data_IF_722537367171
#
_entry.id   IF_722537367171
#
_cell.length_a   1.000
_cell.length_b   1.000
_cell.length_c   1.000
_cell.angle_alpha   90.00
_cell.angle_beta   90.00
_cell.angle_gamma   90.00
#
_symmetry.space_group_name_H-M   'P 1'
#
loop_
_entity.id
_entity.type
_entity.pdbx_description
1 polymer ?
#
# COMPACT_ATOMS: atom_id res chain seq x y z
N UNK A 1 -18.46 13.03 -15.96
CA UNK A 1 -18.41 12.22 -14.96
C UNK A 1 -18.41 10.58 -15.51
N UNK A 2 -19.32 10.11 -16.36
CA UNK A 2 -19.63 8.95 -16.98
C UNK A 2 -18.01 8.37 -17.78
N UNK A 3 -17.59 9.19 -18.70
CA UNK A 3 -16.57 9.08 -19.05
C UNK A 3 -15.29 8.61 -18.42
N UNK A 4 -15.13 9.42 -17.31
CA UNK A 4 -13.94 9.16 -16.06
C UNK A 4 -13.95 7.55 -15.67
N UNK A 5 -15.54 7.33 -15.43
CA UNK A 5 -15.84 5.76 -14.85
C UNK A 5 -15.61 5.04 -16.07
N UNK A 6 -15.76 5.08 -16.90
CA UNK A 6 -15.20 4.13 -18.17
C UNK A 6 -13.89 4.13 -18.59
N UNK A 7 -13.28 5.12 -18.55
CA UNK A 7 -11.91 5.51 -18.44
C UNK A 7 -11.01 4.60 -16.96
N UNK A 8 -11.63 4.56 -16.12
CA UNK A 8 -10.99 3.74 -15.05
C UNK A 8 -11.59 2.41 -15.09
N UNK A 9 -12.48 2.18 -15.75
CA UNK A 9 -12.96 0.87 -15.74
C UNK A 9 -12.10 -0.03 -16.82
N UNK A 10 -11.76 0.73 -18.09
CA UNK A 10 -10.55 0.05 -18.64
C UNK A 10 -9.23 0.38 -18.35
N UNK A 11 -8.61 1.01 -17.31
CA UNK A 11 -7.71 1.17 -16.74
C UNK A 11 -7.63 -0.11 -15.68
N UNK A 12 -8.56 -0.22 -15.16
CA UNK A 12 -8.21 -1.37 -14.30
C UNK A 12 -8.46 -2.58 -15.08
N UNK A 13 -8.91 -2.67 -15.85
CA UNK A 13 -8.93 -3.80 -16.69
C UNK A 13 -7.59 -4.04 -17.44
N UNK A 14 -7.36 -3.30 -17.62
CA UNK A 14 -5.32 -3.51 -18.27
C UNK A 14 -4.40 -3.83 -16.90
N UNK A 15 -4.54 -2.89 -15.76
CA UNK A 15 -3.83 -3.47 -14.62
C UNK A 15 -4.23 -5.03 -14.23
N UNK A 16 -5.17 -5.52 -14.42
CA UNK A 16 -5.72 -7.15 -14.01
C UNK A 16 -5.13 -7.91 -15.18
N UNK A 17 -5.37 -7.45 -16.04
CA UNK A 17 -4.40 -8.12 -17.35
C UNK A 17 -3.11 -8.68 -16.95
N UNK A 18 -2.34 -7.38 -16.90
CA UNK A 18 -0.86 -7.36 -16.20
C UNK A 18 -0.80 -8.35 -15.69
N UNK A 19 -1.36 -8.07 -14.41
CA UNK A 19 -1.16 -9.17 -13.11
C UNK A 19 -1.34 -10.75 -13.76
N UNK A 20 -2.02 -11.34 -14.73
CA UNK A 20 -2.35 -12.23 -14.82
C UNK A 20 -1.00 -12.71 -15.85
N UNK A 21 -0.78 -12.25 -17.12
CA UNK A 21 -0.17 -12.16 -17.88
C UNK A 21 1.51 -12.47 -17.05
N UNK A 22 1.81 -11.34 -16.33
CA UNK A 22 3.50 -11.49 -15.83
C UNK A 22 3.10 -12.49 -14.84
N UNK A 23 2.14 -12.70 -13.66
CA UNK A 23 2.02 -14.00 -12.75
C UNK A 23 2.59 -15.27 -13.83
N UNK A 24 1.78 -15.40 -15.23
CA UNK A 24 2.40 -16.41 -15.93
C UNK A 24 3.52 -16.64 -16.11
N UNK A 25 4.46 -15.14 -16.78
CA UNK A 25 5.65 -15.38 -16.86
C UNK A 25 6.25 -15.77 -15.97
N UNK A 26 6.20 -15.59 -14.85
CA UNK A 26 7.14 -15.84 -13.42
C UNK A 26 7.44 -17.26 -13.07
N UNK A 27 6.23 -18.29 -13.88
CA UNK A 27 6.60 -19.39 -13.08
C UNK A 27 7.99 -20.27 -14.19
N UNK A 28 8.24 -19.06 -15.26
CA UNK A 28 9.75 -19.98 -15.65
C UNK A 28 10.89 -19.28 -15.41
N UNK A 29 10.35 -18.19 -14.57
CA UNK A 29 11.60 -17.50 -14.13
C UNK A 29 13.02 -18.13 -12.72
N UNK A 30 13.93 -18.53 -13.11
CA UNK A 30 14.56 -19.27 -12.39
C UNK A 30 15.14 -17.94 -11.37
N UNK A 31 15.77 -16.59 -12.06
CA UNK A 31 16.46 -15.70 -11.21
C UNK A 31 15.79 -15.11 -10.18
N UNK A 32 16.46 -14.80 -8.70
CA UNK A 32 15.66 -14.59 -8.09
C UNK A 32 15.09 -12.90 -8.01
N UNK A 33 15.91 -12.15 -8.26
CA UNK A 33 16.27 -11.09 -8.46
C UNK A 33 15.20 -10.74 -9.52
N UNK A 34 14.93 -11.19 -10.49
CA UNK A 34 14.20 -10.83 -11.65
C UNK A 34 12.87 -11.23 -11.05
N UNK A 35 12.63 -11.89 -10.61
CA UNK A 35 11.79 -12.58 -9.87
C UNK A 35 10.84 -11.53 -8.71
N UNK A 36 11.43 -11.01 -7.84
CA UNK A 36 11.27 -10.11 -6.87
C UNK A 36 10.62 -8.91 -7.77
N UNK A 37 11.28 -8.14 -8.96
CA UNK A 37 11.09 -7.28 -9.93
C UNK A 37 9.78 -7.17 -10.54
N UNK A 38 9.40 -8.17 -11.27
CA UNK A 38 7.97 -8.74 -11.69
C UNK A 38 7.22 -9.09 -10.43
N UNK A 39 7.22 -9.30 -9.38
CA UNK A 39 6.48 -9.58 -8.21
C UNK A 39 6.48 -7.86 -7.55
N UNK A 40 7.22 -7.19 -7.53
CA UNK A 40 7.04 -5.70 -7.52
C UNK A 40 6.03 -5.12 -8.15
N UNK A 41 5.78 -5.28 -9.61
CA UNK A 41 5.29 -4.72 -10.84
C UNK A 41 3.52 -5.29 -10.72
N UNK A 42 3.52 -6.52 -10.05
CA UNK A 42 2.64 -7.38 -9.96
C UNK A 42 1.45 -6.74 -8.75
N UNK A 43 2.47 -6.09 -7.78
CA UNK A 43 1.59 -5.76 -6.66
C UNK A 43 1.23 -4.32 -6.66
N UNK A 44 1.71 -3.47 -7.76
CA UNK A 44 1.96 -2.08 -8.07
C UNK A 44 0.80 -2.38 -8.68
N UNK A 45 0.42 -2.90 -9.78
CA UNK A 45 -0.66 -3.03 -10.98
C UNK A 45 -2.26 -3.42 -9.92
N UNK A 46 -1.86 -4.30 -8.74
CA UNK A 46 -2.92 -4.61 -8.22
C UNK A 46 -3.55 -3.74 -7.34
N UNK A 47 -2.39 -2.76 -6.70
CA UNK A 47 -2.84 -1.31 -6.34
C UNK A 47 -3.34 -0.76 -6.69
N UNK A 48 -2.64 -0.41 -8.30
CA UNK A 48 -3.64 0.53 -9.23
C UNK A 48 -5.03 0.17 -9.45
N UNK A 49 -5.39 -1.06 -9.67
CA UNK A 49 -6.71 -1.74 -9.60
C UNK A 49 -7.94 -1.33 -8.84
N UNK A 50 -7.01 -1.34 -7.55
CA UNK A 50 -7.73 -1.17 -6.40
C UNK A 50 -8.23 0.32 -6.32
N UNK A 51 -7.36 0.71 -6.25
CA UNK A 51 -7.28 2.61 -6.56
C UNK A 51 -8.63 2.86 -7.39
N UNK A 52 -8.36 2.05 -8.46
CA UNK A 52 -9.77 2.68 -10.14
C UNK A 52 -10.91 2.53 -9.15
N UNK A 53 -11.42 0.88 -8.92
CA UNK A 53 -11.88 0.26 -8.01
C UNK A 53 -12.82 1.61 -7.37
N UNK A 54 -11.84 2.24 -5.78
CA UNK A 54 -12.63 2.99 -4.62
C UNK A 54 -12.54 4.11 -5.69
N UNK A 55 -12.03 4.70 -6.48
CA UNK A 55 -12.74 5.88 -7.24
C UNK A 55 -14.36 5.62 -7.90
N UNK A 56 -14.29 4.40 -8.47
CA UNK A 56 -15.70 3.68 -9.32
C UNK A 56 -17.01 3.74 -8.42
N UNK A 57 -16.23 3.31 -6.90
CA UNK A 57 -17.59 2.95 -6.04
C UNK A 57 -17.84 4.13 -5.26
N UNK A 58 -16.70 5.31 -5.14
CA UNK A 58 -16.92 6.82 -4.44
C UNK A 58 -17.95 7.48 -5.29
N UNK A 59 -17.77 7.61 -6.82
CA UNK A 59 -17.96 7.90 -8.11
C UNK A 59 -19.89 7.49 -8.54
N UNK A 60 -20.09 6.14 -7.91
CA UNK A 60 -21.35 5.52 -8.12
C UNK A 60 -22.29 5.50 -6.76
N UNK A 61 -21.72 6.38 -5.50
CA UNK A 61 -22.56 6.96 -4.30
C UNK A 61 -22.43 5.42 -3.78
N UNK A 62 -21.77 4.54 -3.82
CA UNK A 62 -22.01 3.00 -3.55
C UNK A 62 -20.78 3.19 -2.03
N UNK A 63 -19.87 3.94 -1.70
CA UNK A 63 -19.16 3.99 -0.33
C UNK A 63 -19.90 5.18 0.70
N UNK A 64 -20.04 4.60 1.83
CA UNK A 64 -19.98 5.06 3.01
C UNK A 64 -18.71 6.36 3.21
N UNK A 65 -19.34 7.33 3.67
CA UNK A 65 -18.64 8.49 4.19
C UNK A 65 -17.52 8.40 5.15
N UNK A 66 -17.77 7.15 6.17
CA UNK A 66 -17.55 6.81 7.68
C UNK A 66 -16.87 5.55 7.20
N UNK A 67 -16.05 5.06 8.27
CA UNK A 67 -15.82 3.52 9.07
C UNK A 67 -17.27 3.07 8.90
N UNK A 68 -17.47 1.82 8.16
CA UNK A 68 -18.71 0.99 7.97
C UNK A 68 -18.30 -0.16 8.43
N UNK A 69 -17.78 -0.12 10.01
CA UNK A 69 -17.75 -1.61 10.41
C UNK A 69 -17.93 -1.63 11.95
N UNK A 70 -18.94 -2.58 12.12
CA UNK A 70 -19.27 -2.53 13.75
C UNK A 70 -18.19 -2.00 15.08
N UNK A 71 -18.72 -1.86 16.27
CA UNK A 71 -18.16 -1.36 17.07
C UNK A 71 -16.60 -2.75 17.42
N UNK A 72 -17.05 -3.94 17.48
CA UNK A 72 -15.91 -5.23 17.75
C UNK A 72 -15.42 -5.05 16.85
N UNK A 73 -15.72 -5.47 15.27
CA UNK A 73 -14.82 -5.61 14.32
C UNK A 73 -14.08 -4.06 14.50
N UNK A 74 -14.42 -2.88 14.45
CA UNK A 74 -13.46 -1.91 14.63
C UNK A 74 -12.70 -1.27 15.46
N UNK A 75 -12.75 -1.95 16.92
CA UNK A 75 -11.80 -2.45 17.87
C UNK A 75 -10.74 -2.88 17.47
N UNK A 76 -11.12 -4.62 17.02
CA UNK A 76 -9.99 -5.59 16.49
C UNK A 76 -9.18 -4.87 15.36
N UNK A 77 -10.28 -4.38 14.27
CA UNK A 77 -9.09 -3.49 13.40
C UNK A 77 -8.30 -3.03 13.78
N UNK A 78 -8.40 -1.60 14.43
CA UNK A 78 -7.70 -0.72 15.30
C UNK A 78 -6.81 -1.15 15.57
N UNK A 79 -6.46 -2.68 16.58
CA UNK A 79 -5.57 -2.80 17.79
C UNK A 79 -4.71 -3.36 16.49
N UNK A 80 -5.10 -3.91 15.45
CA UNK A 80 -4.55 -4.92 14.51
C UNK A 80 -3.44 -3.35 13.74
N UNK A 81 -3.76 -2.48 13.28
CA UNK A 81 -3.27 -1.19 13.25
C UNK A 81 -1.92 -0.82 14.10
N UNK A 82 -2.39 -0.83 15.52
CA UNK A 82 -1.63 -0.57 16.38
C UNK A 82 -0.70 -1.72 17.31
N UNK A 83 -0.74 -2.79 16.18
CA UNK A 83 0.23 -4.22 16.13
C UNK A 83 1.25 -4.09 15.43
N UNK A 84 0.66 -3.53 14.18
CA UNK A 84 1.53 -3.28 12.89
C UNK A 84 2.29 -2.12 13.22
N UNK A 85 2.37 -1.01 13.67
CA UNK A 85 3.12 0.00 13.74
C UNK A 85 4.38 0.14 15.15
N UNK A 86 3.86 -1.30 15.54
CA UNK A 86 4.63 -1.83 17.21
C UNK A 86 6.36 -2.58 15.57
N UNK A 87 5.26 -3.71 14.70
CA UNK A 87 5.85 -4.52 13.86
C UNK A 87 6.94 -3.60 13.22
N UNK A 88 6.61 -2.66 12.38
CA UNK A 88 7.19 -1.78 11.60
C UNK A 88 8.60 -0.87 12.56
N UNK A 89 8.18 -0.73 14.27
CA UNK A 89 9.39 -0.17 14.95
C UNK A 89 10.63 -1.46 14.94
N UNK A 90 9.89 -2.25 15.03
CA UNK A 90 10.93 -3.58 15.22
C UNK A 90 11.76 -3.58 13.74
N UNK A 91 10.92 -3.93 12.76
CA UNK A 91 11.48 -3.81 11.51
C UNK A 91 12.78 -2.97 11.28
N UNK A 92 12.44 -1.77 11.75
CA UNK A 92 13.37 -0.55 11.45
C UNK A 92 14.38 -0.65 11.86
N UNK A 93 14.07 -1.27 12.95
CA UNK A 93 15.69 -1.61 14.12
C UNK A 93 16.59 -2.60 13.89
N UNK A 94 15.92 -3.72 13.05
CA UNK A 94 16.41 -4.76 12.19
C UNK A 94 17.24 -4.71 11.14
N UNK A 95 16.59 -3.51 10.53
CA UNK A 95 17.30 -3.36 9.11
C UNK A 95 18.39 -2.58 9.35
N UNK A 96 18.11 -1.66 10.59
CA UNK A 96 19.57 -0.60 10.77
C UNK A 96 20.32 -1.67 11.25
N UNK A 97 20.23 -2.58 11.83
CA UNK A 97 21.37 -3.65 12.43
C UNK A 97 22.14 -4.43 11.54
N UNK A 98 21.19 -4.89 10.43
CA UNK A 98 21.47 -5.65 8.77
C UNK A 98 22.66 -4.87 8.36
N UNK A 99 22.17 -3.08 7.82
CA UNK A 99 22.71 -1.79 7.38
C UNK A 99 24.48 -2.14 8.06
N UNK A 100 24.82 -1.92 9.53
CA UNK A 100 25.99 -1.98 10.21
C UNK A 100 26.54 -2.63 9.26
N UNK A 101 26.12 -3.72 9.34
CA UNK A 101 26.75 -5.35 9.01
C UNK A 101 27.44 -5.18 7.29
N UNK A 102 26.67 -4.58 6.27
CA UNK A 102 26.46 -4.93 5.10
C UNK A 102 27.33 -4.32 4.34
N UNK A 103 28.52 -4.80 4.00
CA UNK A 103 29.97 -4.26 2.96
C UNK A 103 29.59 -4.12 1.62
N UNK A 104 28.50 -4.81 0.89
CA UNK A 104 28.68 -4.48 -0.29
C UNK A 104 27.23 -3.46 -0.48
N UNK A 105 27.75 -2.30 -1.00
CA UNK A 105 27.35 -1.30 -2.13
C UNK A 105 25.75 -1.33 -2.64
N UNK A 106 25.82 -2.63 -3.10
CA UNK A 106 24.94 -2.85 -4.04
C UNK A 106 23.14 -3.35 -2.90
N UNK A 107 24.06 -4.23 -2.28
CA UNK A 107 22.75 -4.66 -0.58
C UNK A 107 22.32 -3.33 0.03
N UNK A 108 23.61 -2.65 0.15
CA UNK A 108 22.99 -1.64 1.18
C UNK A 108 22.44 -0.36 0.53
N UNK A 109 22.07 -0.34 -0.38
CA UNK A 109 21.02 0.47 -1.41
C UNK A 109 19.31 0.16 -1.08
N UNK A 110 19.47 -1.58 -1.15
CA UNK A 110 17.94 -2.08 -0.66
C UNK A 110 17.87 -2.33 0.82
N UNK A 111 18.96 -2.24 1.70
CA UNK A 111 18.51 -2.16 3.38
C UNK A 111 18.21 -0.63 3.17
N UNK A 112 18.61 0.14 3.03
CA UNK A 112 18.59 1.81 2.80
C UNK A 112 16.57 1.98 2.32
N UNK A 113 16.92 1.49 0.86
CA UNK A 113 15.53 1.93 0.38
C UNK A 113 14.63 1.00 1.71
N UNK A 114 14.45 -0.78 1.99
CA UNK A 114 13.48 -0.63 3.04
C UNK A 114 13.22 0.00 4.13
N UNK A 115 14.44 0.39 4.76
CA UNK A 115 14.45 1.14 6.10
C UNK A 115 13.69 2.61 5.89
N UNK A 116 13.36 3.17 4.34
CA UNK A 116 13.00 4.40 4.09
C UNK A 116 11.56 4.01 3.88
N UNK A 117 10.65 2.65 3.01
CA UNK A 117 9.66 2.17 3.07
C UNK A 117 9.11 2.23 4.40
N UNK A 118 9.64 1.26 5.37
CA UNK A 118 8.81 1.03 6.65
C UNK A 118 9.03 2.28 7.43
N UNK A 119 9.68 3.27 7.20
CA UNK A 119 9.57 4.56 8.19
C UNK A 119 8.40 5.20 7.25
N UNK A 120 7.92 5.08 6.17
CA UNK A 120 6.90 5.56 5.49
C UNK A 120 5.26 5.16 6.04
N UNK A 121 5.68 3.86 5.95
CA UNK A 121 4.32 3.09 6.41
C UNK A 121 4.23 3.46 7.90
N UNK A 122 5.28 3.40 8.99
CA UNK A 122 4.90 3.22 10.34
C UNK A 122 4.51 4.82 10.39
N UNK A 123 4.85 5.74 9.78
CA UNK A 123 4.25 7.01 9.87
C UNK A 123 2.71 7.02 9.44
N UNK A 124 2.39 6.58 8.50
CA UNK A 124 1.05 6.09 7.85
C UNK A 124 0.00 5.45 8.86
N UNK A 125 0.80 4.48 9.08
CA UNK A 125 -0.55 3.62 10.45
C UNK A 125 -0.60 4.13 11.08
N UNK A 126 0.54 5.22 12.05
CA UNK A 126 0.45 6.18 13.03
C UNK A 126 -0.52 6.99 13.05
N UNK A 127 -0.82 7.68 11.72
CA UNK A 127 -1.90 8.44 11.39
C UNK A 127 -2.88 8.22 11.13
N UNK A 128 -2.95 6.93 10.29
CA UNK A 128 -4.61 6.17 10.40
C UNK A 128 -4.88 5.35 11.85
N UNK A 129 -4.23 5.36 12.91
CA UNK A 129 -4.30 4.88 13.87
C UNK A 129 -5.25 5.76 14.77
N UNK A 130 -5.06 7.15 14.40
CA UNK A 130 -4.98 8.19 15.10
C UNK A 130 -6.45 8.74 14.43
N UNK A 131 -7.00 8.19 13.20
CA UNK A 131 -8.28 8.41 12.28
C UNK A 131 -9.01 7.78 12.71
N UNK A 132 -8.52 6.29 13.38
CA UNK A 132 -9.71 5.42 13.92
C UNK A 132 -10.13 5.53 14.92
N UNK A 133 -9.42 5.95 15.75
CA UNK A 133 -10.13 6.49 17.45
C UNK A 133 -10.67 7.68 17.63
N UNK A 134 -11.18 8.31 16.45
CA UNK A 134 -12.17 9.40 16.22
C UNK A 134 -13.43 9.24 15.77
N UNK A 135 -14.61 9.35 16.56
CA UNK A 135 -15.98 9.02 16.17
C UNK A 135 -16.29 9.91 15.02
N UNK A 136 -15.89 10.65 14.35
CA UNK A 136 -16.24 11.32 13.07
C UNK A 136 -14.94 11.71 12.33
N UNK A 137 -14.32 10.78 11.05
CA UNK A 137 -13.36 10.75 10.19
C UNK A 137 -14.43 10.98 8.67
N UNK A 138 -14.08 12.15 8.11
CA UNK A 138 -14.31 12.27 6.42
C UNK A 138 -13.70 11.44 5.46
N UNK A 139 -13.68 11.12 4.67
CA UNK A 139 -13.62 10.91 3.16
C UNK A 139 -12.27 11.21 3.44
N UNK A 140 -12.43 12.66 2.64
CA UNK A 140 -11.21 13.44 2.55
C UNK A 140 -9.88 13.36 3.27
N UNK A 141 -10.27 13.00 4.82
CA UNK A 141 -8.82 13.05 5.66
C UNK A 141 -8.31 11.53 5.24
N UNK A 142 -9.03 10.18 4.65
CA UNK A 142 -8.32 9.15 4.50
C UNK A 142 -7.55 9.38 3.02
N UNK A 143 -8.22 10.14 2.09
CA UNK A 143 -7.67 10.85 1.01
C UNK A 143 -6.45 11.26 1.04
N UNK A 144 -6.15 12.53 2.15
CA UNK A 144 -5.00 13.24 2.29
C UNK A 144 -3.83 12.45 2.83
N UNK A 145 -4.22 10.97 3.54
CA UNK A 145 -3.54 10.30 4.37
C UNK A 145 -3.30 9.55 3.25
N UNK A 146 -3.93 8.79 2.57
CA UNK A 146 -3.51 8.13 1.44
C UNK A 146 -2.47 9.03 -0.10
N UNK A 147 -2.70 9.90 0.11
CA UNK A 147 -2.22 10.88 -1.09
C UNK A 147 -0.42 11.82 -0.38
N UNK A 148 -0.86 11.53 0.89
CA UNK A 148 0.55 12.06 1.55
C UNK A 148 1.76 11.34 1.53
N UNK A 149 1.24 9.82 1.85
CA UNK A 149 2.49 8.75 2.32
C UNK A 149 1.94 7.46 1.09
N UNK A 150 1.47 7.23 -0.23
CA UNK A 150 1.46 6.28 -0.49
C UNK A 150 1.73 6.80 -2.30
N UNK A 151 1.76 8.10 -2.39
CA UNK A 151 1.56 8.84 -3.84
C UNK A 151 3.20 10.01 -3.35
N UNK A 152 4.03 8.94 -3.70
CA UNK A 152 5.56 9.59 -3.08
C UNK A 152 5.98 10.12 -4.67
N UNK A 153 6.13 11.82 -4.82
CA UNK A 153 6.60 12.16 -5.97
C UNK A 153 8.22 11.47 -6.28
N UNK A 154 8.67 10.94 -7.22
CA UNK A 154 9.81 10.64 -7.38
C UNK A 154 10.33 12.02 -7.12
N UNK A 155 12.30 11.87 -6.10
CA UNK A 155 12.99 12.92 -6.87
C UNK A 155 13.10 12.85 -7.37
#
# INVERSE_FOLDING_TARGET
MKEVIDLLKKQKKIELSHVAALTETMKDVETPMIKVVLESIVHDSRKHAAIAQALIDVEAGAVPHKLDMDLGPATNFNQNIKQHVRAEKEMIEMLSEISELVKDDRVQKFIDYLIEEENRHHKLLKEFSLLLDRDTVTMDEYLELFQKYMIVPPE
#
